data_IF_389262517432
#
_entry.id   IF_389262517432
#
_cell.length_a   1.000
_cell.length_b   1.000
_cell.length_c   1.000
_cell.angle_alpha   90.00
_cell.angle_beta   90.00
_cell.angle_gamma   90.00
#
_symmetry.space_group_name_H-M   'P 1'
#
loop_
_entity.id
_entity.type
_entity.pdbx_description
1 polymer ?
#
# COMPACT_ATOMS: atom_id res chain seq x y z
N UNK A 1 -7.18 12.52 11.77
CA UNK A 1 -8.02 13.72 11.47
C UNK A 1 -9.72 13.21 11.25
N UNK A 2 -10.45 14.07 12.45
CA UNK A 2 -11.66 13.83 12.46
C UNK A 2 -12.53 13.63 11.73
N UNK A 3 -12.32 14.42 10.25
CA UNK A 3 -13.26 13.51 9.12
C UNK A 3 -13.34 12.39 8.83
N UNK A 4 -12.30 11.54 8.23
CA UNK A 4 -12.25 10.60 8.12
C UNK A 4 -12.70 10.20 9.13
N UNK A 5 -12.33 10.26 10.60
CA UNK A 5 -13.29 9.29 11.43
C UNK A 5 -14.38 9.34 11.56
N UNK A 6 -15.56 10.37 11.50
CA UNK A 6 -16.51 10.88 11.60
C UNK A 6 -17.52 10.51 10.35
N UNK A 7 -16.70 10.15 8.94
CA UNK A 7 -16.88 9.74 8.07
C UNK A 7 -16.98 8.30 8.25
N UNK A 8 -15.94 7.37 8.61
CA UNK A 8 -16.46 5.90 9.01
C UNK A 8 -17.37 5.54 9.77
N UNK A 9 -17.47 6.02 10.66
CA UNK A 9 -18.29 6.38 12.29
C UNK A 9 -19.68 5.98 11.48
N UNK A 10 -19.79 7.51 10.43
CA UNK A 10 -21.56 7.34 9.73
C UNK A 10 -21.69 5.91 8.75
N UNK A 11 -20.60 5.58 8.07
CA UNK A 11 -20.91 4.86 7.71
C UNK A 11 -21.27 3.26 8.33
N UNK A 12 -20.87 3.10 9.42
CA UNK A 12 -20.66 2.27 10.35
C UNK A 12 -22.17 2.16 11.06
N UNK A 13 -22.42 3.58 11.42
CA UNK A 13 -23.95 3.77 12.19
C UNK A 13 -25.22 3.49 11.23
N UNK A 14 -24.79 3.53 10.18
CA UNK A 14 -25.69 3.28 9.00
C UNK A 14 -25.94 2.04 8.58
N UNK A 15 -24.65 1.24 8.46
CA UNK A 15 -24.64 -0.25 8.49
C UNK A 15 -25.30 -0.72 9.85
N UNK A 16 -25.17 -0.19 11.09
CA UNK A 16 -25.68 -1.05 12.24
C UNK A 16 -27.20 -0.55 12.09
N UNK A 17 -27.57 0.29 11.46
CA UNK A 17 -29.17 0.49 11.91
C UNK A 17 -30.16 0.30 10.63
N UNK A 18 -29.75 -1.03 9.99
CA UNK A 18 -30.14 -1.55 9.13
C UNK A 18 -30.50 -1.17 7.64
N UNK A 19 -29.91 -0.16 7.86
CA UNK A 19 -29.31 0.50 6.30
C UNK A 19 -28.83 -0.52 5.41
N UNK A 20 -29.45 -0.95 3.92
CA UNK A 20 -28.64 -1.57 3.30
C UNK A 20 -28.02 -0.83 2.93
N UNK A 21 -27.02 -0.77 3.68
CA UNK A 21 -25.63 -0.54 2.51
C UNK A 21 -24.99 -2.32 2.19
N UNK A 22 -24.95 -1.93 0.75
CA UNK A 22 -24.32 -3.03 -0.66
C UNK A 22 -23.02 -2.71 0.66
N UNK A 23 -22.48 -3.98 0.90
CA UNK A 23 -20.90 -3.87 0.93
C UNK A 23 -19.90 -3.42 0.39
N UNK A 24 -20.17 -3.68 -1.24
CA UNK A 24 -19.58 -3.11 -2.51
C UNK A 24 -19.66 -1.50 -2.21
N UNK A 25 -20.87 -0.75 -2.19
CA UNK A 25 -20.67 0.11 -2.24
C UNK A 25 -20.32 1.19 -1.46
N UNK A 26 -20.58 0.44 0.10
CA UNK A 26 -19.56 0.71 1.15
C UNK A 26 -18.16 0.70 1.23
N UNK A 27 -17.56 -0.22 0.20
CA UNK A 27 -16.23 -0.72 0.26
C UNK A 27 -15.45 0.59 -1.06
N UNK A 28 -16.32 0.35 -1.82
CA UNK A 28 -16.13 1.79 -3.10
C UNK A 28 -16.02 3.60 -2.31
N UNK A 29 -17.27 3.85 -1.40
CA UNK A 29 -16.66 4.84 -0.77
C UNK A 29 -15.50 4.74 0.07
N UNK A 30 -14.97 3.76 0.56
CA UNK A 30 -14.02 4.18 1.55
C UNK A 30 -12.37 3.48 0.86
N UNK A 31 -13.40 2.78 -0.21
CA UNK A 31 -11.74 2.19 -1.00
C UNK A 31 -11.78 3.17 -2.58
N UNK A 32 -12.33 4.34 -2.60
CA UNK A 32 -11.33 5.64 -3.44
C UNK A 32 -9.98 5.31 -3.50
N UNK A 33 -9.49 4.75 -2.30
CA UNK A 33 -7.95 4.55 -2.24
C UNK A 33 -7.09 3.45 -2.34
N UNK A 34 -8.48 2.37 -2.64
CA UNK A 34 -7.79 0.65 -3.58
C UNK A 34 -7.64 1.01 -4.82
N UNK A 35 -8.22 2.03 -5.22
CA UNK A 35 -8.19 1.93 -6.79
C UNK A 35 -6.60 2.72 -6.86
N UNK A 36 -5.89 2.90 -5.95
CA UNK A 36 -4.59 3.44 -6.40
C UNK A 36 -3.36 2.50 -6.70
N UNK A 37 -2.70 3.21 -7.16
CA UNK A 37 -1.38 2.23 -7.75
C UNK A 37 -0.85 0.86 -6.53
N UNK A 38 -0.95 1.04 -5.32
CA UNK A 38 -0.88 -0.07 -3.94
C UNK A 38 -1.48 -0.75 -4.52
N UNK A 39 -2.74 -1.35 -4.85
CA UNK A 39 -3.92 -2.07 -4.85
C UNK A 39 -3.23 -3.26 -5.88
N UNK A 40 -2.57 -3.13 -6.85
CA UNK A 40 -1.90 -4.13 -7.23
C UNK A 40 -0.47 -4.84 -6.86
N UNK A 41 -0.25 -4.49 -5.83
CA UNK A 41 1.03 -5.20 -4.76
C UNK A 41 0.42 -6.34 -4.23
N UNK A 42 1.00 -7.31 -4.11
CA UNK A 42 0.48 -8.50 -3.81
C UNK A 42 0.93 -8.44 -2.34
N UNK A 43 0.49 -9.17 -1.15
CA UNK A 43 0.94 -9.12 -0.01
C UNK A 43 2.32 -9.19 0.39
N UNK A 44 2.87 -9.92 -0.31
CA UNK A 44 4.34 -9.76 0.04
C UNK A 44 4.71 -8.61 -0.26
N UNK A 45 4.53 -7.73 -1.80
CA UNK A 45 5.24 -6.90 -2.24
C UNK A 45 4.77 -5.44 -1.13
N UNK A 46 3.85 -5.51 -0.56
CA UNK A 46 3.30 -4.30 1.11
C UNK A 46 4.35 -4.51 1.80
N UNK A 47 4.12 -6.10 1.99
CA UNK A 47 5.42 -6.27 3.39
C UNK A 47 6.62 -5.59 2.98
N UNK A 48 7.07 -5.94 1.67
CA UNK A 48 8.52 -4.96 1.50
C UNK A 48 8.42 -3.78 1.82
N UNK A 49 7.46 -3.06 1.24
CA UNK A 49 7.63 -1.47 0.89
C UNK A 49 7.61 -1.01 2.11
N UNK A 50 6.19 -1.64 3.13
CA UNK A 50 6.34 -1.63 4.41
C UNK A 50 7.39 -0.86 4.96
N UNK A 51 8.24 -2.39 5.34
CA UNK A 51 9.39 -2.52 5.44
C UNK A 51 10.72 -1.49 4.72
N UNK A 52 10.74 -1.05 3.80
CA UNK A 52 11.09 -0.19 2.90
C UNK A 52 10.61 1.29 3.58
N UNK A 53 9.93 1.75 3.70
CA UNK A 53 9.22 2.82 4.70
C UNK A 53 9.85 2.87 5.96
N UNK A 54 10.49 1.92 6.54
CA UNK A 54 11.05 2.09 7.89
C UNK A 54 12.13 2.83 7.54
N UNK A 55 12.83 2.34 6.43
CA UNK A 55 14.26 3.07 5.95
C UNK A 55 14.93 1.18 6.23
N UNK A 56 14.55 0.77 5.78
CA UNK A 56 15.17 -0.83 5.74
C UNK A 56 16.05 -0.92 4.54
N UNK A 57 16.85 -1.11 4.46
CA UNK A 57 18.07 -1.45 3.62
C UNK A 57 17.15 -3.19 3.20
N UNK A 58 17.37 -3.62 2.00
CA UNK A 58 17.14 -5.08 0.90
C UNK A 58 17.36 -5.90 2.26
N UNK A 59 18.98 -6.52 2.48
CA UNK A 59 19.17 -7.17 3.36
C UNK A 59 18.79 -7.09 4.76
N UNK A 60 18.25 -5.97 5.46
CA UNK A 60 17.15 -5.89 6.43
C UNK A 60 16.47 -6.24 6.51
N UNK A 61 15.04 -6.24 5.09
CA UNK A 61 13.86 -6.62 4.79
C UNK A 61 14.21 -8.48 4.49
N UNK A 62 15.38 -8.37 3.89
CA UNK A 62 15.67 -10.69 3.80
C UNK A 62 15.41 -10.87 4.87
N UNK A 63 16.02 -10.35 6.04
CA UNK A 63 16.55 -11.12 7.59
C UNK A 63 14.68 -11.11 7.72
N UNK A 64 14.28 -9.84 8.01
CA UNK A 64 12.83 -9.92 8.93
C UNK A 64 11.97 -11.01 7.87
N UNK A 65 11.83 -10.60 6.65
CA UNK A 65 10.83 -11.63 6.07
C UNK A 65 11.81 -13.20 6.12
N UNK A 66 12.75 -13.14 6.59
CA UNK A 66 13.14 -14.75 6.65
C UNK A 66 13.40 -15.29 4.95
N UNK A 67 13.66 -14.35 3.89
CA UNK A 67 13.72 -14.85 2.54
C UNK A 67 15.07 -14.46 2.15
N UNK A 68 16.05 -14.46 0.69
CA UNK A 68 17.12 -13.98 0.65
C UNK A 68 17.16 -12.68 -0.06
N UNK A 69 18.43 -11.66 -0.15
CA UNK A 69 17.99 -10.36 -0.56
C UNK A 69 17.52 -10.41 -2.00
N UNK A 70 18.31 -11.94 -3.24
CA UNK A 70 17.71 -11.92 -4.47
C UNK A 70 16.05 -11.54 -4.49
N UNK A 71 15.10 -12.39 -3.09
CA UNK A 71 14.08 -12.15 -3.27
C UNK A 71 13.46 -11.20 -3.34
N UNK A 72 14.18 -10.51 -2.54
CA UNK A 72 13.71 -9.17 -2.21
C UNK A 72 13.93 -7.90 -3.38
N UNK A 73 15.08 -8.02 -3.92
CA UNK A 73 15.51 -7.17 -4.60
C UNK A 73 14.48 -8.19 -6.51
N UNK A 74 13.65 -9.08 -5.95
CA UNK A 74 12.87 -9.12 -7.16
C UNK A 74 11.39 -8.63 -6.52
N UNK A 75 11.02 -8.59 -5.39
CA UNK A 75 9.79 -7.88 -4.85
C UNK A 75 10.10 -6.34 -5.06
N UNK A 76 11.14 -5.82 -5.10
CA UNK A 76 11.35 -4.07 -5.22
C UNK A 76 10.85 -3.97 -6.85
N UNK A 77 12.01 -5.16 -7.35
CA UNK A 77 11.69 -4.50 -9.04
C UNK A 77 10.17 -4.62 -9.28
N UNK A 78 9.67 -6.00 -8.88
CA UNK A 78 8.00 -5.60 -9.56
C UNK A 78 7.02 -4.57 -8.16
N UNK A 79 7.22 -4.05 -6.91
CA UNK A 79 6.76 -2.84 -6.82
C UNK A 79 7.40 -1.60 -7.93
N UNK A 80 8.19 -1.25 -7.96
CA UNK A 80 8.72 -0.04 -9.12
C UNK A 80 7.64 -0.30 -10.44
N UNK A 81 7.33 -1.43 -11.05
CA UNK A 81 7.30 -1.65 -11.99
C UNK A 81 5.84 -1.25 -11.82
N UNK A 82 4.87 -1.88 -10.85
CA UNK A 82 3.51 -1.92 -10.63
C UNK A 82 3.08 -0.46 -10.57
N UNK A 83 4.10 0.37 -9.58
CA UNK A 83 3.53 1.70 -9.43
C UNK A 83 4.20 3.04 -10.56
N UNK A 84 4.66 2.32 -11.59
CA UNK A 84 5.18 3.31 -13.11
C UNK A 84 5.84 3.90 -12.68
N UNK A 85 7.29 3.12 -11.96
CA UNK A 85 8.17 4.22 -11.51
C UNK A 85 9.49 3.17 -12.62
N UNK A 86 9.93 3.75 -13.78
CA UNK A 86 10.93 3.31 -15.18
C UNK A 86 11.91 3.11 -14.40
N UNK A 87 13.23 2.79 -15.03
CA UNK A 87 14.30 2.65 -14.49
C UNK A 87 14.99 3.89 -14.81
N UNK A 88 15.65 4.91 -14.10
CA UNK A 88 15.78 5.77 -14.12
C UNK A 88 17.64 6.40 -13.37
N UNK A 89 18.37 7.05 -13.90
CA UNK A 89 19.42 7.45 -13.51
C UNK A 89 19.26 8.68 -12.59
N UNK A 90 18.69 9.59 -12.60
CA UNK A 90 17.99 10.99 -12.12
C UNK A 90 17.65 10.55 -10.78
N UNK A 91 16.10 9.37 -10.96
CA UNK A 91 15.41 9.86 -9.86
C UNK A 91 15.76 8.53 -9.04
N UNK A 92 15.23 8.60 -7.84
CA UNK A 92 15.24 7.59 -6.62
C UNK A 92 14.29 6.83 -6.16
N UNK A 93 14.04 5.53 -7.58
CA UNK A 93 12.76 5.02 -7.23
C UNK A 93 12.17 4.73 -5.58
N UNK A 94 13.42 4.36 -4.91
CA UNK A 94 12.98 4.12 -3.91
C UNK A 94 12.12 4.60 -3.32
N UNK A 95 12.69 5.89 -2.98
CA UNK A 95 12.04 7.36 -2.26
C UNK A 95 10.82 7.54 -2.56
N UNK A 96 10.60 7.36 -4.25
CA UNK A 96 9.57 7.57 -4.66
C UNK A 96 8.09 6.36 -3.85
N UNK A 97 8.63 5.17 -4.11
CA UNK A 97 7.85 4.27 -4.02
C UNK A 97 7.51 4.27 -2.57
N UNK A 98 8.21 4.76 -1.29
CA UNK A 98 8.06 4.97 -0.19
C UNK A 98 6.99 6.12 -0.17
N UNK A 99 6.90 7.07 -1.01
CA UNK A 99 5.89 8.45 -1.00
C UNK A 99 4.80 8.00 -1.43
N UNK A 100 4.64 7.22 -2.02
CA UNK A 100 3.32 6.53 -2.83
C UNK A 100 2.67 5.71 -1.57
N UNK A 101 3.79 5.20 -0.76
CA UNK A 101 3.05 4.01 0.33
C UNK A 101 2.39 5.08 1.49
N UNK A 102 3.43 5.86 1.67
CA UNK A 102 3.11 7.20 2.60
C UNK A 102 1.68 8.00 2.19
N UNK A 103 1.44 8.32 1.20
CA UNK A 103 0.48 8.97 0.83
C UNK A 103 -1.14 8.05 0.37
N UNK A 104 -0.62 6.20 0.21
CA UNK A 104 -1.86 5.74 0.25
C UNK A 104 -2.10 5.30 1.40
#
# INVERSE_FOLDING_TARGET
MAEVRDFVEAVRRVAEGGTALDPEAVSQLLGQRDDGPLDELTPRERDVLGLMAEGRSNGAIAEELVVTEGAVEKHVSNIFMKLGLPPSEHDHRRVLAVLTWMRG
#
